data_IF_672883144513
#
_entry.id   IF_672883144513
#
_cell.length_a   1.000
_cell.length_b   1.000
_cell.length_c   1.000
_cell.angle_alpha   90.00
_cell.angle_beta   90.00
_cell.angle_gamma   90.00
#
_symmetry.space_group_name_H-M   'P 1'
#
loop_
_entity.id
_entity.type
_entity.pdbx_description
1 polymer ?
#
# COMPACT_ATOMS: atom_id res chain seq x y z
N UNK A 1 -4.93 -11.94 -10.95
CA UNK A 1 -5.55 -12.58 -12.21
C UNK A 1 -7.11 -13.02 -11.21
N UNK A 2 -7.42 -13.35 -10.40
CA UNK A 2 -8.78 -13.84 -9.61
C UNK A 2 -9.93 -12.91 -10.69
N UNK A 3 -10.08 -11.63 -11.00
CA UNK A 3 -10.37 -10.57 -11.16
C UNK A 3 -10.84 -11.11 -12.52
N UNK A 4 -10.33 -11.82 -13.47
CA UNK A 4 -10.51 -12.05 -15.09
C UNK A 4 -11.80 -13.06 -15.06
N UNK A 5 -12.08 -13.23 -13.77
CA UNK A 5 -13.94 -14.30 -13.98
C UNK A 5 -14.40 -13.29 -13.65
N UNK A 6 -14.67 -11.84 -13.47
CA UNK A 6 -15.82 -11.49 -13.11
C UNK A 6 -15.79 -10.28 -14.12
N UNK A 7 -16.70 -10.70 -15.35
CA UNK A 7 -17.29 -10.10 -16.63
C UNK A 7 -16.10 -9.28 -17.09
N UNK A 8 -16.59 -8.31 -17.49
CA UNK A 8 -15.87 -6.96 -18.43
C UNK A 8 -15.29 -6.35 -17.63
N UNK A 9 -13.89 -6.55 -16.91
CA UNK A 9 -13.35 -5.87 -15.92
C UNK A 9 -11.80 -5.56 -17.07
N UNK A 10 -11.77 -4.06 -17.94
CA UNK A 10 -10.80 -3.67 -18.01
C UNK A 10 -10.12 -3.28 -17.45
N UNK A 11 -8.92 -3.31 -17.24
CA UNK A 11 -7.46 -2.88 -16.68
C UNK A 11 -6.88 -1.36 -17.58
N UNK A 12 -7.04 -0.26 -17.04
CA UNK A 12 -6.34 0.93 -17.51
C UNK A 12 -4.78 0.90 -16.51
N UNK A 13 -3.81 1.26 -17.24
CA UNK A 13 -2.38 1.35 -16.15
C UNK A 13 -2.12 3.57 -16.65
N UNK A 14 -1.88 3.75 -15.64
CA UNK A 14 -1.15 5.18 -15.68
C UNK A 14 0.47 4.79 -15.60
N UNK A 15 1.23 4.51 -16.55
CA UNK A 15 3.05 4.26 -16.13
C UNK A 15 3.79 5.17 -15.65
N UNK A 16 3.35 6.26 -16.03
CA UNK A 16 4.35 7.52 -15.21
C UNK A 16 5.53 7.19 -16.02
N UNK A 17 6.44 8.40 -15.47
CA UNK A 17 8.31 8.27 -15.84
C UNK A 17 8.16 8.26 -14.40
N UNK A 18 9.30 7.27 -13.93
CA UNK A 18 10.05 6.59 -12.68
C UNK A 18 10.87 8.15 -12.43
N UNK A 19 10.29 7.67 -11.40
CA UNK A 19 10.66 9.24 -9.93
C UNK A 19 10.51 10.27 -10.25
N UNK A 20 9.60 10.51 -11.54
CA UNK A 20 8.77 12.23 -11.89
C UNK A 20 6.96 11.77 -11.51
N UNK A 21 6.85 12.30 -10.01
CA UNK A 21 5.48 12.41 -9.60
C UNK A 21 4.60 13.06 -10.52
N UNK A 22 5.09 13.74 -11.16
CA UNK A 22 4.27 14.83 -11.76
C UNK A 22 3.99 14.56 -12.79
N UNK A 23 4.65 13.56 -14.05
CA UNK A 23 4.33 12.38 -14.63
C UNK A 23 2.89 11.96 -14.19
N UNK A 24 3.67 10.89 -13.12
CA UNK A 24 2.46 10.18 -12.90
C UNK A 24 0.92 10.68 -12.14
N UNK A 25 0.96 12.07 -11.55
CA UNK A 25 0.35 12.52 -11.71
C UNK A 25 -1.27 12.80 -13.03
N UNK A 26 0.17 12.86 -13.65
CA UNK A 26 -0.53 13.46 -15.40
C UNK A 26 -1.34 12.59 -15.60
N UNK A 27 -0.55 11.22 -15.78
CA UNK A 27 -1.24 9.63 -16.33
C UNK A 27 -2.58 9.25 -15.73
N UNK A 28 -2.43 9.62 -14.25
CA UNK A 28 -3.75 8.98 -13.12
C UNK A 28 -5.42 10.11 -13.81
N UNK A 29 -4.47 11.54 -14.11
CA UNK A 29 -5.83 12.40 -13.85
C UNK A 29 -6.03 12.10 -15.85
N UNK A 30 -5.46 11.56 -16.73
CA UNK A 30 -5.82 11.21 -18.24
C UNK A 30 -6.64 9.77 -17.94
N UNK A 31 -6.09 8.85 -17.62
CA UNK A 31 -6.82 7.41 -16.97
C UNK A 31 -8.13 7.50 -16.30
N UNK A 32 -8.55 8.41 -15.35
CA UNK A 32 -9.37 8.65 -14.64
C UNK A 32 -10.27 8.94 -15.72
N UNK A 33 -11.35 8.25 -16.13
CA UNK A 33 -12.48 8.64 -17.33
C UNK A 33 -13.91 8.10 -16.21
N UNK A 34 -15.04 8.74 -16.76
CA UNK A 34 -16.17 8.45 -16.21
C UNK A 34 -16.24 6.98 -15.95
N UNK A 35 -15.78 6.16 -17.01
CA UNK A 35 -16.15 4.43 -16.97
C UNK A 35 -15.01 3.71 -15.66
N UNK A 36 -14.06 4.62 -15.24
CA UNK A 36 -13.17 3.71 -13.88
C UNK A 36 -14.22 3.55 -12.78
N UNK A 37 -14.39 2.24 -12.37
CA UNK A 37 -14.83 2.06 -11.25
C UNK A 37 -14.28 2.15 -9.53
N UNK A 38 -12.60 2.07 -9.94
CA UNK A 38 -11.81 1.83 -8.70
C UNK A 38 -10.67 2.30 -9.39
N UNK A 39 -9.71 3.40 -8.55
CA UNK A 39 -7.94 2.95 -8.33
C UNK A 39 -7.53 2.45 -7.98
N UNK A 40 -6.42 1.46 -8.18
CA UNK A 40 -5.22 0.58 -7.17
C UNK A 40 -4.31 1.69 -7.30
N UNK A 41 -3.64 1.56 -6.67
CA UNK A 41 -2.24 2.45 -6.46
C UNK A 41 -1.23 1.79 -5.09
N UNK A 42 -0.11 1.35 -5.56
CA UNK A 42 1.09 0.84 -4.88
C UNK A 42 1.66 3.01 -4.06
N UNK A 43 2.09 2.76 -3.16
CA UNK A 43 2.34 3.72 -2.11
C UNK A 43 3.70 3.85 -2.69
N UNK A 44 4.64 2.92 -2.57
CA UNK A 44 6.79 2.94 -3.10
C UNK A 44 6.40 1.51 -3.71
N UNK A 45 6.82 2.12 -4.75
CA UNK A 45 7.48 0.54 -5.74
C UNK A 45 8.43 -0.42 -4.71
N UNK A 46 8.12 -1.68 -5.11
CA UNK A 46 8.86 -2.83 -4.35
C UNK A 46 9.90 -2.62 -5.17
N UNK A 47 10.17 -2.55 -6.51
CA UNK A 47 11.82 -2.86 -7.68
C UNK A 47 12.39 -1.57 -7.48
N UNK A 48 11.71 -0.67 -7.76
CA UNK A 48 12.87 1.27 -7.64
C UNK A 48 12.64 1.95 -5.92
N UNK A 49 11.99 1.39 -5.50
CA UNK A 49 11.70 2.58 -4.04
C UNK A 49 10.76 3.58 -4.67
N UNK A 50 10.49 3.94 -5.70
CA UNK A 50 9.89 4.81 -6.30
C UNK A 50 8.37 5.32 -5.24
N UNK A 51 8.71 6.49 -4.74
CA UNK A 51 7.64 7.12 -3.67
C UNK A 51 6.04 7.37 -4.56
N UNK A 52 5.10 7.05 -4.67
CA UNK A 52 4.10 7.73 -5.62
C UNK A 52 3.10 9.06 -4.72
N UNK A 53 3.02 9.87 -5.66
CA UNK A 53 2.54 11.20 -4.85
C UNK A 53 0.77 10.54 -4.41
N UNK A 54 0.45 9.97 -3.52
CA UNK A 54 -0.91 8.91 -3.06
C UNK A 54 -1.77 10.27 -2.69
N UNK A 55 -1.79 11.84 -2.25
CA UNK A 55 -2.00 12.46 -1.53
C UNK A 55 -2.61 13.13 -3.04
N UNK A 56 -1.97 13.34 -3.86
CA UNK A 56 -2.45 14.00 -5.09
C UNK A 56 -3.43 13.08 -5.76
N UNK A 57 -3.57 11.96 -6.02
CA UNK A 57 -3.90 10.89 -6.74
C UNK A 57 -5.04 10.77 -6.05
N UNK A 58 -5.44 10.71 -4.33
CA UNK A 58 -6.48 10.67 -3.81
C UNK A 58 -7.22 11.99 -3.72
N UNK A 59 -6.49 13.01 -4.46
CA UNK A 59 -7.27 14.35 -4.55
C UNK A 59 -8.24 14.42 -6.04
N UNK A 60 -7.61 13.48 -6.81
CA UNK A 60 -7.73 13.12 -7.95
C UNK A 60 -8.92 12.18 -8.07
N UNK A 61 -9.37 11.55 -7.25
CA UNK A 61 -9.91 9.71 -7.04
C UNK A 61 -11.17 10.73 -6.27
N UNK A 62 -11.20 11.61 -5.16
CA UNK A 62 -12.05 12.02 -4.43
C UNK A 62 -12.73 13.34 -5.81
N UNK A 63 -12.50 14.19 -6.72
CA UNK A 63 -12.79 14.96 -7.07
C UNK A 63 -13.76 14.39 -8.22
N UNK A 64 -13.20 13.16 -8.88
CA UNK A 64 -14.37 12.38 -9.90
C UNK A 64 -15.16 11.17 -9.22
N UNK A 65 -15.18 10.75 -8.02
CA UNK A 65 -16.23 10.30 -7.09
C UNK A 65 -15.66 9.01 -7.45
N UNK A 66 -14.15 8.47 -7.62
CA UNK A 66 -14.20 6.99 -7.40
C UNK A 66 -13.19 6.53 -6.28
N UNK A 67 -13.80 5.34 -6.26
CA UNK A 67 -12.71 5.04 -4.93
C UNK A 67 -11.33 4.58 -5.21
N UNK A 68 -10.67 5.24 -3.96
CA UNK A 68 -9.15 4.74 -4.35
C UNK A 68 -8.81 3.71 -3.12
N UNK A 69 -8.05 2.17 -3.80
CA UNK A 69 -7.37 1.54 -3.34
C UNK A 69 -6.09 1.57 -2.92
N UNK A 70 -5.13 1.67 -1.92
CA UNK A 70 -4.12 2.29 -1.54
C UNK A 70 -3.15 0.49 -1.46
N UNK A 71 -1.98 0.35 -1.55
CA UNK A 71 -0.77 -0.63 -1.64
C UNK A 71 0.16 0.07 -0.97
N UNK A 72 -0.26 -0.44 0.81
CA UNK A 72 0.69 -0.03 1.51
C UNK A 72 1.97 -1.04 1.83
N UNK A 73 2.20 -1.45 0.97
CA UNK A 73 3.19 -2.65 1.56
C UNK A 73 4.65 -2.67 1.55
N UNK A 74 4.63 -1.15 1.02
CA UNK A 74 6.67 -0.69 1.18
C UNK A 74 6.73 0.23 2.00
N UNK A 75 5.33 1.05 2.09
CA UNK A 75 5.68 2.16 3.37
C UNK A 75 4.59 2.49 4.55
N UNK A 76 3.69 1.04 4.86
CA UNK A 76 3.73 1.07 6.27
C UNK A 76 4.90 1.25 7.24
N UNK A 77 4.97 1.91 8.02
CA UNK A 77 6.19 1.64 9.38
C UNK A 77 6.97 2.78 9.15
N UNK A 78 7.23 3.13 7.98
CA UNK A 78 8.63 3.57 7.43
C UNK A 78 7.79 5.39 7.05
N UNK A 79 6.53 5.29 5.94
CA UNK A 79 6.26 6.22 5.58
C UNK A 79 4.76 6.79 6.37
N UNK A 80 4.33 7.83 6.14
CA UNK A 80 2.95 8.14 6.99
C UNK A 80 1.76 7.63 5.84
N UNK A 81 0.63 6.40 6.32
CA UNK A 81 0.11 6.03 5.75
C UNK A 81 -1.32 6.53 6.98
N UNK A 82 -2.11 7.16 6.16
CA UNK A 82 -3.13 8.15 7.25
C UNK A 82 -4.72 7.55 6.33
N UNK A 83 -5.56 6.78 6.50
CA UNK A 83 -6.80 7.04 5.57
C UNK A 83 -7.75 8.03 5.81
N UNK A 84 -8.01 9.10 6.58
CA UNK A 84 -8.63 9.96 6.92
C UNK A 84 -7.74 11.23 6.08
N UNK A 85 -6.87 11.63 5.84
CA UNK A 85 -6.08 12.10 4.94
C UNK A 85 -6.39 11.76 3.57
N UNK A 86 -6.02 10.61 3.23
CA UNK A 86 -6.14 10.32 1.76
C UNK A 86 -7.58 10.06 1.24
N UNK A 87 -8.58 9.90 1.89
CA UNK A 87 -9.96 9.83 1.36
C UNK A 87 -10.03 8.12 1.14
N UNK A 88 -9.08 7.18 1.16
CA UNK A 88 -9.14 5.92 0.49
C UNK A 88 -10.87 4.99 1.26
N UNK A 89 -10.89 4.36 0.01
CA UNK A 89 -11.73 3.58 0.19
C UNK A 89 -11.62 2.04 1.40
N UNK A 90 -9.89 1.96 0.73
CA UNK A 90 -9.17 0.39 1.61
C UNK A 90 -7.45 1.27 1.35
N UNK A 91 -6.96 0.60 2.49
CA UNK A 91 -5.33 1.01 2.32
C UNK A 91 -4.98 -0.65 3.08
N UNK A 92 -4.48 -1.54 2.16
CA UNK A 92 -3.41 -2.56 2.70
C UNK A 92 -2.00 -2.88 2.68
N UNK A 93 -1.97 -3.70 3.97
CA UNK A 93 -0.43 -3.77 4.35
C UNK A 93 -0.14 -4.95 4.60
N UNK A 94 0.93 -5.58 4.45
CA UNK A 94 1.46 -6.98 5.34
C UNK A 94 2.16 -6.78 6.49
N UNK A 95 1.74 -7.21 7.50
CA UNK A 95 2.57 -7.60 8.95
C UNK A 95 3.99 -7.73 8.74
N UNK A 96 5.04 -8.75 7.51
CA UNK A 96 5.72 -8.81 7.38
C UNK A 96 6.93 -8.30 7.09
N UNK A 97 6.74 -7.36 7.08
CA UNK A 97 7.83 -5.77 6.58
C UNK A 97 7.54 -4.93 7.24
N UNK A 98 7.47 -3.40 7.21
CA UNK A 98 7.77 -2.39 7.75
C UNK A 98 7.46 -2.38 9.01
N UNK A 99 6.33 -3.14 9.05
CA UNK A 99 5.28 -3.62 10.13
C UNK A 99 6.23 -4.69 11.75
N UNK A 100 7.59 -5.04 11.21
CA UNK A 100 7.81 -5.91 11.80
C UNK A 100 7.00 -7.33 12.94
N UNK A 101 6.25 -7.62 11.99
CA UNK A 101 4.87 -8.84 12.66
C UNK A 101 5.82 -9.51 11.56
N UNK A 102 4.98 -11.05 12.15
CA UNK A 102 5.12 -12.20 11.31
C UNK A 102 4.38 -12.69 9.72
N UNK A 103 5.07 -13.32 9.32
CA UNK A 103 4.71 -13.66 8.08
C UNK A 103 2.60 -14.34 8.26
N UNK A 104 2.12 -14.01 7.47
CA UNK A 104 0.61 -14.89 7.66
C UNK A 104 -0.29 -13.70 8.37
N UNK A 105 0.39 -12.37 8.34
CA UNK A 105 -0.45 -11.16 9.15
C UNK A 105 -0.52 -10.12 8.29
N UNK A 106 -1.05 -9.72 8.54
CA UNK A 106 -1.37 -8.10 7.75
C UNK A 106 -2.61 -7.39 7.81
N UNK A 107 -2.80 -6.24 7.64
CA UNK A 107 -4.34 -5.22 8.28
C UNK A 107 -4.88 -4.53 6.98
N UNK A 108 -5.76 -4.30 7.10
CA UNK A 108 -6.75 -3.74 5.84
C UNK A 108 -7.32 -2.65 6.86
N UNK A 109 -6.79 -1.04 6.05
CA UNK A 109 -8.04 -0.33 6.55
C UNK A 109 -9.12 0.46 6.10
N UNK A 110 -10.11 0.13 6.00
CA UNK A 110 -11.33 0.03 5.58
C UNK A 110 -11.94 1.30 6.00
N UNK A 111 -12.03 2.48 4.89
CA UNK A 111 -12.63 3.71 4.83
C UNK A 111 -14.05 3.54 3.67
N UNK A 112 -14.63 2.59 4.14
CA UNK A 112 -15.49 2.53 3.70
C UNK A 112 -16.18 0.70 4.48
N UNK A 113 -18.03 1.14 4.81
CA UNK A 113 -18.51 -0.57 4.83
C UNK A 113 -19.29 -0.86 3.62
N UNK A 114 -19.25 0.08 2.41
CA UNK A 114 -19.59 -1.24 1.40
C UNK A 114 -19.18 -2.02 1.06
N UNK A 115 -18.77 -2.81 1.33
CA UNK A 115 -17.91 -4.17 0.86
C UNK A 115 -18.65 -5.25 0.90
N UNK A 116 -18.34 -6.16 0.03
CA UNK A 116 -19.07 -7.76 0.54
C UNK A 116 -17.81 -8.86 0.85
N UNK A 117 -18.04 -9.45 1.71
CA UNK A 117 -17.21 -10.91 1.77
C UNK A 117 -16.62 -11.44 0.44
N UNK A 118 -15.36 -11.60 0.79
CA UNK A 118 -15.28 -12.73 -0.65
C UNK A 118 -14.85 -14.04 -0.34
N UNK A 119 -14.94 -13.86 1.10
CA UNK A 119 -14.58 -15.27 1.39
C UNK A 119 -16.05 -15.48 2.95
N UNK A 120 -16.62 -16.65 2.79
CA UNK A 120 -17.54 -16.60 3.85
C UNK A 120 -17.36 -17.97 4.54
N UNK A 121 -17.85 -18.33 5.95
CA UNK A 121 -17.69 -19.64 7.05
C UNK A 121 -16.62 -19.14 8.11
N UNK A 122 -17.23 -19.98 9.41
CA UNK A 122 -16.64 -19.49 10.17
C UNK A 122 -16.89 -18.47 11.32
N UNK A 123 -17.55 -17.85 11.12
CA UNK A 123 -18.14 -16.43 11.85
C UNK A 123 -17.84 -15.99 13.08
N UNK A 124 -17.41 -16.85 14.03
CA UNK A 124 -16.94 -17.07 15.31
C UNK A 124 -17.75 -16.26 16.20
N UNK A 125 -18.31 -15.66 16.48
CA UNK A 125 -19.42 -14.97 17.89
C UNK A 125 -20.90 -15.57 16.96
N UNK A 126 -20.72 -15.44 15.45
CA UNK A 126 -22.40 -15.17 15.14
C UNK A 126 -22.42 -16.67 14.20
N UNK A 127 -21.49 -17.70 14.29
CA UNK A 127 -21.15 -19.50 13.95
C UNK A 127 -22.31 -20.01 13.44
N UNK A 128 -24.17 -19.61 14.13
CA UNK A 128 -25.22 -20.27 13.42
C UNK A 128 -25.88 -19.18 12.00
N UNK A 129 -24.96 -18.22 11.69
CA UNK A 129 -25.76 -17.38 10.36
C UNK A 129 -24.81 -18.41 9.28
N UNK A 130 -25.57 -18.56 8.40
CA UNK A 130 -24.94 -19.16 7.13
C UNK A 130 -24.05 -18.16 6.40
N UNK A 131 -25.01 -16.43 6.57
CA UNK A 131 -24.06 -14.85 6.25
C UNK A 131 -22.98 -14.88 7.03
N UNK A 132 -22.33 -14.25 6.75
CA UNK A 132 -21.02 -13.41 7.56
C UNK A 132 -21.83 -12.64 7.96
N UNK A 133 -21.14 -12.32 9.57
CA UNK A 133 -21.86 -10.80 10.05
C UNK A 133 -21.81 -9.70 10.00
N UNK A 134 -22.50 -8.21 10.06
CA UNK A 134 -23.00 -7.50 9.09
C UNK A 134 -21.87 -6.31 9.52
N UNK A 135 -21.05 -6.54 10.33
CA UNK A 135 -20.24 -5.54 11.35
C UNK A 135 -18.90 -5.83 10.17
N UNK A 136 -18.23 -4.88 10.46
CA UNK A 136 -16.89 -4.95 10.75
C UNK A 136 -16.01 -4.79 11.93
N UNK A 137 -15.15 -5.76 11.99
CA UNK A 137 -14.42 -6.31 11.27
C UNK A 137 -14.51 -7.80 10.87
N UNK A 138 -15.63 -8.39 11.45
CA UNK A 138 -15.86 -9.99 11.30
C UNK A 138 -16.65 -10.00 10.17
N UNK A 139 -17.40 -9.13 9.26
CA UNK A 139 -17.95 -9.62 7.88
C UNK A 139 -16.54 -9.92 6.82
N UNK A 140 -15.34 -9.07 7.04
CA UNK A 140 -14.31 -9.53 6.30
C UNK A 140 -13.25 -10.83 6.66
N UNK A 141 -13.65 -11.53 8.29
CA UNK A 141 -12.45 -11.83 8.58
C UNK A 141 -13.24 -13.61 9.05
N UNK A 142 -13.15 -14.39 8.01
CA UNK A 142 -13.61 -15.45 7.98
C UNK A 142 -12.75 -16.30 8.44
N UNK A 143 -13.21 -17.74 9.31
CA UNK A 143 -12.99 -18.91 9.81
C UNK A 143 -11.80 -18.14 11.12
N UNK A 144 -10.95 -18.91 11.60
CA UNK A 144 -10.30 -19.06 12.93
C UNK A 144 -8.98 -17.99 12.51
N UNK A 145 -9.16 -17.02 13.68
CA UNK A 145 -8.20 -15.80 13.46
C UNK A 145 -6.71 -16.49 14.09
N UNK A 146 -5.12 -16.09 13.23
CA UNK A 146 -4.16 -16.40 13.89
C UNK A 146 -4.14 -15.64 14.56
N UNK A 147 -4.34 -15.60 16.15
CA UNK A 147 -4.36 -14.90 17.19
C UNK A 147 -2.77 -15.02 17.48
N UNK A 148 -1.98 -15.88 17.67
CA UNK A 148 -0.23 -15.82 17.74
C UNK A 148 -0.03 -14.81 16.58
N UNK A 149 -0.11 -14.85 15.57
CA UNK A 149 0.58 -14.22 14.39
C UNK A 149 -0.03 -12.17 14.56
N UNK A 150 -0.94 -12.28 15.12
CA UNK A 150 -2.10 -10.72 15.30
C UNK A 150 -1.27 -10.43 16.95
N UNK A 151 -1.13 -11.33 17.67
CA UNK A 151 -0.41 -10.51 19.21
C UNK A 151 1.30 -9.98 18.34
N UNK A 152 2.16 -11.33 18.05
CA UNK A 152 3.12 -10.28 17.41
C UNK A 152 3.16 -9.24 16.37
N UNK A 153 1.80 -8.95 15.32
CA UNK A 153 1.98 -7.80 14.77
C UNK A 153 2.49 -6.85 15.80
N UNK A 154 0.99 -7.00 16.66
CA UNK A 154 0.51 -5.93 18.04
C UNK A 154 2.10 -5.68 18.36
N UNK A 155 3.13 -5.76 18.86
CA UNK A 155 4.27 -6.04 19.48
C UNK A 155 5.32 -5.39 18.02
N UNK A 156 5.71 -6.09 16.81
CA UNK A 156 5.77 -5.03 16.12
C UNK A 156 5.48 -3.72 16.02
N UNK A 157 4.21 -3.40 15.23
CA UNK A 157 3.67 -1.66 15.13
C UNK A 157 4.01 -1.52 16.33
N UNK A 158 4.14 -1.89 18.21
CA UNK A 158 4.46 -0.95 18.86
C UNK A 158 6.12 -0.50 18.93
N UNK A 159 6.76 -1.81 18.58
CA UNK A 159 8.28 -1.22 17.97
C UNK A 159 8.21 -0.11 17.27
N UNK A 160 8.18 -0.12 15.70
CA UNK A 160 7.49 0.88 14.94
C UNK A 160 7.87 2.11 15.44
N UNK A 161 6.20 2.52 16.38
CA UNK A 161 5.82 3.76 17.39
C UNK A 161 6.70 4.09 18.55
N UNK A 162 7.47 3.03 18.81
CA UNK A 162 8.76 3.65 19.99
C UNK A 162 9.70 4.29 19.63
N UNK A 163 10.53 3.34 18.01
CA UNK A 163 11.18 4.12 17.36
C UNK A 163 10.62 5.41 16.60
N UNK A 164 9.58 5.50 16.13
CA UNK A 164 9.32 6.60 14.90
C UNK A 164 9.46 6.14 13.91
N UNK A 165 8.44 6.23 12.89
CA UNK A 165 8.33 6.28 11.93
C UNK A 165 9.72 7.25 10.92
N UNK A 166 9.47 8.41 11.00
CA UNK A 166 10.41 9.18 10.76
C UNK A 166 11.93 9.07 11.27
N UNK A 167 12.39 8.58 12.14
CA UNK A 167 13.53 7.72 12.33
C UNK A 167 13.80 6.63 11.45
N UNK A 168 13.01 6.21 11.18
CA UNK A 168 13.21 4.84 10.51
C UNK A 168 13.90 4.91 8.91
N UNK A 169 12.72 6.24 8.88
CA UNK A 169 12.75 6.59 7.59
C UNK A 169 13.80 7.12 7.06
N UNK A 170 14.43 8.22 7.71
CA UNK A 170 16.04 8.99 8.33
C UNK A 170 16.63 7.99 7.79
N UNK A 171 17.06 7.29 8.98
CA UNK A 171 18.20 5.97 8.40
C UNK A 171 18.24 5.21 7.09
N UNK A 172 17.03 4.91 7.21
CA UNK A 172 17.20 4.29 5.25
C UNK A 172 17.41 4.84 4.48
N UNK A 173 17.15 6.66 4.14
CA UNK A 173 17.14 7.34 3.59
C UNK A 173 18.78 7.78 3.26
N UNK A 174 19.29 8.02 4.47
CA UNK A 174 21.13 7.76 4.58
C UNK A 174 22.01 7.06 3.99
N UNK A 175 21.36 5.73 4.30
CA UNK A 175 21.47 4.42 3.73
C UNK A 175 21.88 4.26 2.38
N UNK A 176 20.72 4.68 1.63
CA UNK A 176 20.36 4.60 0.10
C UNK A 176 21.03 5.19 -0.70
N UNK A 177 21.67 6.74 -0.21
CA UNK A 177 22.06 8.27 -0.33
C UNK A 177 23.38 7.58 -0.29
N UNK A 178 24.03 7.02 0.31
CA UNK A 178 25.38 6.78 0.92
C UNK A 178 25.69 5.61 -0.51
N UNK A 179 24.96 3.91 -0.20
CA UNK A 179 24.94 3.16 -1.61
C UNK A 179 24.79 3.41 -2.68
N UNK A 180 23.72 4.52 -3.18
CA UNK A 180 23.63 5.27 -4.57
C UNK A 180 24.49 6.05 -5.04
N UNK A 181 25.15 6.67 -4.15
CA UNK A 181 26.72 7.28 -4.25
C UNK A 181 27.77 6.41 -4.69
N UNK A 182 28.17 5.50 -4.00
CA UNK A 182 29.54 4.34 -4.15
C UNK A 182 29.20 3.83 -5.54
N UNK A 183 27.95 3.27 -5.69
CA UNK A 183 27.27 2.14 -7.08
C UNK A 183 27.22 3.37 -8.10
N UNK A 184 27.38 4.54 -8.39
CA UNK A 184 27.44 5.44 -8.97
C UNK A 184 28.78 5.68 -9.42
N UNK A 185 29.78 5.43 -8.62
CA UNK A 185 31.33 5.69 -8.85
C UNK A 185 31.84 4.00 -10.12
N UNK A 186 30.93 3.10 -9.92
CA UNK A 186 31.07 2.37 -10.51
C UNK A 186 30.39 2.49 -12.44
N UNK A 187 31.77 2.51 -12.98
CA UNK A 187 31.29 2.80 -14.41
C UNK A 187 30.88 1.63 -15.17
N UNK A 188 30.33 0.50 -14.90
CA UNK A 188 29.79 -0.63 -15.04
C UNK A 188 28.97 -0.59 -14.80
N UNK A 189 27.90 0.03 -14.02
CA UNK A 189 26.23 -0.39 -13.48
C UNK A 189 25.47 1.25 -13.87
N UNK A 190 24.27 0.39 -14.14
CA UNK A 190 23.17 1.97 -14.34
C UNK A 190 22.52 1.48 -12.87
N UNK A 191 22.64 2.91 -12.28
CA UNK A 191 21.72 2.47 -10.63
C UNK A 191 20.74 3.70 -10.81
N UNK A 192 19.05 3.18 -10.26
CA UNK A 192 17.86 3.92 -10.50
C UNK A 192 17.76 4.29 -9.03
N UNK A 193 18.44 5.71 -9.14
CA UNK A 193 18.30 6.36 -7.86
C UNK A 193 17.62 7.65 -8.19
N UNK A 194 16.60 8.70 -7.45
CA UNK A 194 15.76 9.06 -7.73
C UNK A 194 17.00 10.64 -7.20
N UNK A 195 16.67 11.77 -7.95
CA UNK A 195 17.84 12.59 -7.49
C UNK A 195 16.57 13.70 -6.75
N UNK A 196 15.31 13.68 -6.65
CA UNK A 196 14.90 14.79 -5.55
C UNK A 196 14.37 14.19 -4.67
N UNK A 197 14.57 14.97 -3.43
CA UNK A 197 14.43 14.27 -1.70
C UNK A 197 12.90 13.85 -1.99
N UNK A 198 12.51 12.56 -0.96
CA UNK A 198 11.37 12.33 -0.34
C UNK A 198 10.41 11.08 -1.90
N UNK A 199 11.26 11.31 -3.25
CA UNK A 199 11.00 10.12 -3.84
C UNK A 199 11.40 8.93 -4.14
N UNK A 200 11.70 8.81 -2.99
CA UNK A 200 12.60 7.03 -2.73
C UNK A 200 12.70 6.99 -1.75
N UNK A 201 12.15 5.75 -1.14
CA UNK A 201 12.58 4.82 0.20
C UNK A 201 13.56 3.92 0.14
N UNK A 202 13.62 3.36 1.41
CA UNK A 202 15.22 2.13 1.50
C UNK A 202 15.27 0.87 0.55
N UNK A 203 14.43 1.37 -0.53
CA UNK A 203 14.67 0.41 -1.85
C UNK A 203 15.74 0.91 -3.22
N UNK A 204 16.74 0.52 -3.79
CA UNK A 204 17.46 0.63 -4.73
C UNK A 204 17.67 -0.72 -5.61
N UNK A 205 17.76 -0.37 -6.89
CA UNK A 205 17.81 -1.28 -7.57
C UNK A 205 18.74 -1.19 -9.12
N UNK A 206 20.01 -1.15 -9.71
CA UNK A 206 20.90 -1.02 -10.28
C UNK A 206 20.84 -2.63 -11.05
N UNK A 207 21.60 -2.30 -12.50
CA UNK A 207 21.68 -3.58 -13.53
C UNK A 207 23.53 -3.21 -13.80
#
# INVERSE_FOLDING_TARGET
>A
RPLYGIGNVQIKTAPGILFDQQSVIADFARAITPEVRAVFCTHVSNVFGFVLPIREIAALCRSRGVPLVIDASQSAGVLPVDLQSTGAAFIGMPGHKGLYGPQGTGLLLCGTEKVKPLMEGGTGSMSMLREMPPDLPDRLEAGTQNIPGIAGLLEGIRFVRRMGPDVILHQESELIHLLAKELHALPELRVFSAQQEGCQSGVLSFL
#
